data_IF_519154965032
#
_entry.id   IF_519154965032
#
_cell.length_a   1.000
_cell.length_b   1.000
_cell.length_c   1.000
_cell.angle_alpha   90.00
_cell.angle_beta   90.00
_cell.angle_gamma   90.00
#
_symmetry.space_group_name_H-M   'P 1'
#
loop_
_entity.id
_entity.type
_entity.pdbx_description
1 polymer ?
#
# COMPACT_ATOMS: atom_id res chain seq x y z
N UNK A 1 6.32 -20.83 31.01
CA UNK A 1 5.67 -19.85 31.43
C UNK A 1 5.74 -18.76 30.54
N UNK A 2 5.04 -18.69 29.44
CA UNK A 2 4.82 -17.31 28.41
C UNK A 2 4.63 -15.99 29.04
N UNK A 3 5.71 -15.38 29.13
CA UNK A 3 5.78 -13.79 29.30
C UNK A 3 4.90 -13.05 29.35
N UNK A 4 4.18 -12.88 30.33
CA UNK A 4 3.11 -11.42 29.93
C UNK A 4 3.38 -10.37 29.09
N UNK A 5 3.13 -10.62 27.62
CA UNK A 5 3.66 -9.91 26.32
C UNK A 5 3.41 -8.65 26.38
N UNK A 6 2.40 -7.78 27.67
CA UNK A 6 2.04 -6.11 27.55
C UNK A 6 2.78 -5.55 28.06
N UNK A 7 3.88 -5.65 29.08
CA UNK A 7 4.46 -5.08 29.88
C UNK A 7 5.75 -4.61 29.62
N UNK A 8 6.57 -3.50 29.08
CA UNK A 8 7.85 -3.41 28.49
C UNK A 8 8.72 -3.91 29.71
N UNK A 9 9.69 -4.71 28.57
CA UNK A 9 11.31 -5.31 29.20
C UNK A 9 11.82 -4.25 30.76
N UNK A 10 12.22 -4.91 31.77
CA UNK A 10 12.73 -4.13 32.82
C UNK A 10 14.12 -3.60 32.54
N UNK A 11 14.18 -1.99 33.04
CA UNK A 11 15.47 -1.26 33.33
C UNK A 11 15.50 -2.10 34.68
N UNK A 12 17.37 -2.91 34.20
CA UNK A 12 17.84 -3.80 35.29
C UNK A 12 19.39 -2.94 35.46
N UNK A 13 19.67 -3.36 36.52
CA UNK A 13 21.45 -3.09 37.04
C UNK A 13 22.15 -4.56 37.11
N UNK A 14 23.10 -3.79 36.36
CA UNK A 14 24.39 -4.85 35.62
C UNK A 14 25.46 -5.00 37.21
N UNK A 15 25.01 -5.41 38.32
CA UNK A 15 26.21 -5.42 39.10
C UNK A 15 27.49 -4.78 39.05
N UNK A 16 28.35 -6.46 38.11
CA UNK A 16 29.72 -6.16 38.15
C UNK A 16 30.24 -5.17 37.37
N UNK A 17 29.59 -4.00 36.54
CA UNK A 17 30.11 -3.12 35.77
C UNK A 17 29.43 -1.26 36.45
N UNK A 18 28.22 -1.69 37.11
CA UNK A 18 27.67 -0.07 37.75
C UNK A 18 26.73 -0.01 36.65
N UNK A 19 26.58 -0.36 35.82
CA UNK A 19 25.83 -0.03 34.36
C UNK A 19 24.38 -0.32 34.16
N UNK A 20 23.30 0.04 33.57
CA UNK A 20 21.93 0.06 33.43
C UNK A 20 21.99 -1.01 31.92
N UNK A 21 20.86 -1.68 32.21
CA UNK A 21 20.48 -2.93 31.61
C UNK A 21 19.40 -3.10 30.75
N UNK A 22 18.97 -3.39 29.71
CA UNK A 22 17.72 -4.27 29.77
C UNK A 22 17.86 -5.37 28.34
N UNK A 23 17.06 -6.37 28.48
CA UNK A 23 17.45 -7.58 27.83
C UNK A 23 16.09 -7.43 26.80
N UNK A 24 16.21 -7.35 25.75
CA UNK A 24 14.87 -7.30 24.38
C UNK A 24 15.50 -8.35 23.55
N UNK A 25 14.78 -9.47 23.19
CA UNK A 25 14.83 -10.33 22.58
C UNK A 25 15.82 -11.90 22.84
N UNK A 26 15.95 -11.76 24.22
CA UNK A 26 17.23 -12.69 24.72
C UNK A 26 18.98 -12.07 24.44
N UNK A 27 18.95 -10.70 23.94
CA UNK A 27 19.86 -10.37 24.52
C UNK A 27 20.39 -9.18 25.13
N UNK A 28 21.15 -8.75 25.74
CA UNK A 28 21.50 -7.73 26.88
C UNK A 28 21.77 -6.22 26.34
N UNK A 29 21.01 -5.42 26.24
CA UNK A 29 21.64 -4.09 25.87
C UNK A 29 21.98 -3.01 27.30
N UNK A 30 22.89 -2.49 27.42
CA UNK A 30 23.45 -1.68 28.18
C UNK A 30 23.59 -0.15 27.73
N UNK A 31 22.61 0.24 28.56
CA UNK A 31 22.54 1.96 27.99
C UNK A 31 23.18 2.87 29.06
N UNK A 32 24.12 2.80 29.60
CA UNK A 32 25.50 3.57 30.10
C UNK A 32 25.03 3.15 31.88
N UNK A 33 25.66 4.55 32.83
CA UNK A 33 25.74 4.13 34.11
C UNK A 33 24.37 4.67 35.03
N UNK A 34 23.97 3.33 35.77
CA UNK A 34 22.98 3.03 36.26
C UNK A 34 22.11 4.07 37.18
N UNK A 35 20.93 4.30 36.81
CA UNK A 35 20.58 5.38 37.42
C UNK A 35 20.47 6.94 36.83
N UNK A 36 21.34 7.31 35.44
CA UNK A 36 21.56 8.57 34.99
C UNK A 36 20.64 8.58 33.84
N UNK A 37 20.07 9.51 33.73
CA UNK A 37 19.54 10.55 32.96
C UNK A 37 19.88 9.92 31.65
N UNK A 38 21.12 9.65 31.21
CA UNK A 38 21.50 9.38 30.14
C UNK A 38 20.93 7.88 29.58
N UNK A 39 21.25 6.79 31.02
CA UNK A 39 20.57 5.76 30.61
C UNK A 39 19.06 5.51 30.76
N UNK A 40 18.07 6.73 31.54
CA UNK A 40 16.74 6.53 31.03
C UNK A 40 16.19 6.80 29.74
N UNK A 41 17.10 7.74 29.19
CA UNK A 41 17.27 7.97 27.76
C UNK A 41 17.21 7.35 26.66
N UNK A 42 18.04 5.92 27.12
CA UNK A 42 18.51 5.66 25.87
C UNK A 42 17.52 4.27 26.24
N UNK A 43 17.31 3.89 27.34
CA UNK A 43 16.11 2.64 27.88
C UNK A 43 14.96 3.65 26.90
N UNK A 44 14.00 4.21 27.03
CA UNK A 44 12.99 4.83 26.60
C UNK A 44 13.15 5.02 24.69
N UNK A 45 14.02 5.16 24.05
CA UNK A 45 14.61 4.81 23.17
C UNK A 45 14.58 3.87 22.29
N UNK A 46 15.12 2.86 22.80
CA UNK A 46 15.41 1.43 22.54
C UNK A 46 13.72 1.05 22.71
N UNK A 47 13.33 0.99 24.13
CA UNK A 47 11.73 0.61 24.44
C UNK A 47 11.14 1.07 23.31
N UNK A 48 10.91 2.31 22.55
CA UNK A 48 9.91 2.79 21.93
C UNK A 48 10.36 1.98 20.28
N UNK A 49 11.82 2.19 19.84
CA UNK A 49 12.13 1.36 18.93
C UNK A 49 11.89 -0.39 18.95
N UNK A 50 12.05 -0.81 20.04
CA UNK A 50 11.30 -1.84 20.37
C UNK A 50 9.64 -2.49 19.94
N UNK A 51 9.21 -1.18 20.51
CA UNK A 51 7.96 -1.23 20.39
C UNK A 51 7.20 -1.09 19.10
N UNK A 52 7.84 0.33 18.46
CA UNK A 52 7.50 0.12 17.19
C UNK A 52 7.77 -1.04 16.04
N UNK A 53 8.64 -1.63 16.44
CA UNK A 53 9.15 -3.03 15.44
C UNK A 53 8.41 -4.26 15.90
N UNK A 54 7.33 -3.76 16.26
CA UNK A 54 6.41 -5.05 16.65
C UNK A 54 6.75 -5.75 17.64
N UNK A 55 7.94 -5.52 18.94
CA UNK A 55 8.40 -6.12 19.81
C UNK A 55 9.72 -7.43 19.22
N UNK A 56 10.26 -6.44 18.51
CA UNK A 56 11.89 -7.05 18.01
C UNK A 56 12.52 -6.06 17.98
N UNK A 57 14.18 -6.91 18.03
CA UNK A 57 14.89 -5.75 17.83
C UNK A 57 15.35 -5.83 16.69
N UNK A 58 15.89 -4.37 15.84
CA UNK A 58 16.37 -4.98 14.70
C UNK A 58 18.01 -5.63 15.23
N UNK A 59 17.89 -6.51 14.22
CA UNK A 59 19.49 -7.11 14.12
C UNK A 59 20.59 -6.49 13.64
N UNK A 60 21.06 -5.09 14.29
CA UNK A 60 21.86 -4.51 13.88
C UNK A 60 23.18 -5.16 13.50
N UNK A 61 23.60 -6.56 13.78
CA UNK A 61 24.81 -6.79 13.13
C UNK A 61 24.48 -7.90 12.57
N UNK A 62 24.01 -8.11 11.51
CA UNK A 62 24.72 -9.33 10.48
C UNK A 62 24.52 -8.37 8.90
N UNK A 63 25.48 -8.45 8.20
CA UNK A 63 26.06 -8.18 6.95
C UNK A 63 24.95 -7.61 5.97
N UNK A 64 24.73 -6.67 4.97
CA UNK A 64 23.69 -6.14 4.01
C UNK A 64 23.76 -7.35 3.50
N UNK A 65 22.72 -7.87 3.44
CA UNK A 65 22.14 -9.06 2.99
C UNK A 65 21.71 -7.80 1.77
N UNK A 66 22.22 -8.72 0.67
CA UNK A 66 21.83 -8.11 -0.91
C UNK A 66 20.39 -8.42 -1.33
N UNK A 67 19.95 -7.24 -1.15
CA UNK A 67 18.35 -7.40 -1.02
C UNK A 67 18.17 -7.34 -2.48
N UNK A 68 17.46 -8.92 -3.10
CA UNK A 68 17.03 -8.56 -4.41
C UNK A 68 15.55 -8.03 -4.71
N UNK A 69 15.40 -7.33 -5.96
CA UNK A 69 13.93 -6.82 -6.63
C UNK A 69 12.75 -7.81 -5.61
N UNK A 70 13.20 -9.36 -6.11
CA UNK A 70 11.90 -10.24 -5.37
C UNK A 70 11.57 -10.23 -3.23
N UNK A 71 12.97 -10.02 -3.01
CA UNK A 71 12.62 -9.84 -1.34
C UNK A 71 12.29 -8.17 -1.09
N UNK A 72 12.14 -7.13 -1.55
CA UNK A 72 11.53 -6.10 -1.95
C UNK A 72 10.13 -6.26 -2.14
N UNK A 73 9.65 -7.08 -3.24
CA UNK A 73 8.90 -7.44 -3.42
C UNK A 73 7.99 -8.03 -2.52
N UNK A 74 8.80 -9.38 -1.67
CA UNK A 74 7.86 -10.24 -0.88
C UNK A 74 7.93 -9.39 -0.07
N UNK A 75 8.40 -8.52 1.10
CA UNK A 75 8.87 -7.60 1.59
C UNK A 75 7.27 -6.65 2.11
N UNK A 76 7.43 -5.84 1.00
CA UNK A 76 6.34 -4.83 0.44
C UNK A 76 4.96 -5.71 0.39
N UNK A 77 4.60 -6.66 -0.01
CA UNK A 77 3.32 -7.37 0.02
C UNK A 77 3.12 -7.79 1.55
N UNK A 78 3.75 -7.95 2.41
CA UNK A 78 3.28 -8.11 3.91
C UNK A 78 3.03 -7.07 4.50
N UNK A 79 3.93 -5.86 4.27
CA UNK A 79 3.16 -4.42 4.21
C UNK A 79 1.66 -4.30 3.83
N UNK A 80 1.83 -4.30 2.28
CA UNK A 80 0.66 -3.95 1.23
C UNK A 80 -0.55 -4.89 2.20
N UNK A 81 -0.46 -6.18 2.31
CA UNK A 81 -1.34 -6.56 3.13
C UNK A 81 -2.36 -6.20 4.11
N UNK A 82 -1.72 -5.67 5.11
CA UNK A 82 -1.72 -5.34 6.10
C UNK A 82 -2.17 -3.85 6.18
N UNK A 83 -1.65 -2.72 5.21
CA UNK A 83 -2.14 -1.54 4.88
C UNK A 83 -3.05 -0.91 3.59
N UNK A 84 -3.23 -1.88 2.66
CA UNK A 84 -4.48 -1.89 1.74
C UNK A 84 -5.36 -2.65 2.63
N UNK A 85 -6.25 -1.85 3.11
CA UNK A 85 -7.46 -2.57 3.86
C UNK A 85 -8.54 -0.96 3.85
N UNK A 86 -9.63 -1.22 3.62
CA UNK A 86 -10.99 -0.67 4.32
C UNK A 86 -11.98 -1.21 4.96
N UNK A 87 -12.57 -1.18 6.24
CA UNK A 87 -13.35 -1.92 7.21
C UNK A 87 -12.64 -3.55 7.62
N UNK A 88 -10.98 -3.52 7.31
CA UNK A 88 -10.99 -4.52 7.80
C UNK A 88 -10.56 -5.50 6.62
N UNK A 89 -11.71 -4.95 4.85
CA UNK A 89 -11.15 -5.85 4.07
C UNK A 89 -10.05 -5.58 3.51
N UNK A 90 -8.74 -6.44 2.34
CA UNK A 90 -8.85 -5.90 1.34
C UNK A 90 -9.09 -5.02 0.07
N UNK A 91 -8.34 -3.86 -0.09
CA UNK A 91 -9.01 -3.35 -1.26
C UNK A 91 -8.22 -3.51 -2.43
N UNK A 92 -9.22 -3.28 -3.35
CA UNK A 92 -8.70 -3.65 -5.08
C UNK A 92 -7.27 -3.13 -5.28
N UNK A 93 -6.46 -2.24 -4.33
CA UNK A 93 -5.28 -1.74 -4.48
C UNK A 93 -4.13 -2.90 -4.43
N UNK A 94 -4.52 -4.21 -3.64
CA UNK A 94 -3.68 -5.13 -3.33
C UNK A 94 -3.33 -6.18 -5.00
N UNK A 95 -4.59 -6.19 -5.83
CA UNK A 95 -4.83 -6.82 -7.10
C UNK A 95 -4.07 -5.94 -7.91
N UNK A 96 -4.03 -4.56 -8.13
CA UNK A 96 -3.16 -3.39 -8.77
C UNK A 96 -1.95 -3.64 -8.17
N UNK A 97 -1.67 -3.97 -7.17
CA UNK A 97 -0.05 -4.04 -7.30
C UNK A 97 0.67 -5.58 -7.13
N UNK A 98 -0.26 -6.29 -7.26
CA UNK A 98 -0.05 -7.84 -7.92
C UNK A 98 0.59 -7.85 -9.18
N UNK A 99 -0.24 -7.18 -9.70
CA UNK A 99 -0.03 -6.92 -11.63
C UNK A 99 1.46 -5.99 -11.82
N UNK A 100 1.71 -4.85 -10.79
CA UNK A 100 2.63 -4.20 -11.45
C UNK A 100 3.82 -5.21 -10.58
N UNK A 101 3.82 -5.57 -9.59
CA UNK A 101 4.43 -6.89 -9.25
C UNK A 101 4.95 -7.91 -9.77
N UNK A 102 4.25 -8.29 -10.66
CA UNK A 102 4.25 -9.60 -11.75
C UNK A 102 5.35 -9.52 -12.60
N UNK A 103 5.22 -8.16 -13.23
CA UNK A 103 6.55 -7.56 -14.29
C UNK A 103 7.50 -7.20 -13.75
N UNK A 104 7.61 -6.76 -12.99
CA UNK A 104 8.51 -6.51 -12.35
C UNK A 104 9.78 -7.54 -11.91
N UNK A 105 9.09 -8.34 -11.11
CA UNK A 105 9.59 -9.87 -10.38
C UNK A 105 10.03 -10.75 -11.89
N UNK A 106 9.63 -10.66 -12.97
CA UNK A 106 9.37 -11.65 -13.89
C UNK A 106 11.21 -10.95 -14.75
N UNK A 107 10.96 -9.34 -14.41
CA UNK A 107 11.98 -9.16 -15.72
C UNK A 107 13.58 -8.57 -14.50
N UNK A 108 13.36 -8.50 -13.79
CA UNK A 108 14.43 -7.97 -12.71
C UNK A 108 14.23 -9.04 -11.07
N UNK A 109 13.64 -9.95 -10.87
CA UNK A 109 13.37 -10.65 -9.37
C UNK A 109 14.88 -10.71 -8.56
N UNK A 110 15.57 -11.54 -9.85
CA UNK A 110 16.79 -11.96 -9.23
C UNK A 110 17.56 -10.94 -8.96
N UNK A 111 17.87 -9.34 -9.57
CA UNK A 111 18.78 -8.59 -9.48
C UNK A 111 18.76 -8.17 -7.91
N UNK A 112 20.13 -7.43 -8.41
CA UNK A 112 19.90 -6.64 -6.28
C UNK A 112 19.27 -5.37 -7.06
N UNK A 113 18.57 -5.25 -5.68
CA UNK A 113 17.74 -3.73 -5.37
C UNK A 113 18.13 -2.54 -5.95
N UNK A 114 19.22 -2.07 -5.07
CA UNK A 114 20.04 -1.07 -5.71
C UNK A 114 20.80 -0.99 -6.92
N UNK A 115 20.99 -2.41 -7.57
CA UNK A 115 21.16 -2.00 -9.11
C UNK A 115 20.05 -1.75 -10.21
N UNK A 116 18.64 -1.80 -9.41
CA UNK A 116 17.42 -1.53 -9.96
C UNK A 116 17.10 0.32 -10.20
N UNK A 117 17.79 0.53 -11.51
CA UNK A 117 18.27 1.74 -11.74
C UNK A 117 16.59 2.49 -12.69
N UNK A 118 16.71 3.81 -12.61
CA UNK A 118 16.11 4.66 -13.50
C UNK A 118 15.87 3.92 -15.26
N UNK A 119 16.73 3.07 -15.87
CA UNK A 119 17.17 2.52 -17.18
C UNK A 119 16.38 1.10 -16.94
N UNK A 120 16.47 0.47 -16.07
CA UNK A 120 15.56 -0.87 -15.84
C UNK A 120 14.10 -0.09 -15.66
N UNK A 121 13.81 0.51 -15.22
CA UNK A 121 12.45 1.05 -15.25
C UNK A 121 11.83 1.50 -16.11
N UNK A 122 12.73 2.02 -17.00
CA UNK A 122 12.06 2.16 -18.52
C UNK A 122 12.24 0.88 -19.33
N UNK A 123 12.62 0.13 -19.10
CA UNK A 123 12.36 -1.54 -20.05
C UNK A 123 11.21 -1.99 -18.89
N UNK A 124 10.83 -1.61 -18.06
CA UNK A 124 9.55 -2.21 -17.57
C UNK A 124 8.22 -0.86 -18.78
N UNK A 125 8.71 0.11 -18.95
CA UNK A 125 7.58 0.84 -19.46
C UNK A 125 7.68 -0.04 -21.34
N UNK A 126 8.50 -0.23 -21.29
CA UNK A 126 8.87 -0.80 -23.26
C UNK A 126 8.03 -2.43 -23.25
N UNK A 127 8.35 -2.90 -21.78
CA UNK A 127 7.58 -4.61 -22.15
C UNK A 127 5.74 -4.21 -21.75
N UNK A 128 5.47 -3.11 -20.87
CA UNK A 128 4.16 -3.19 -21.10
C UNK A 128 3.71 -2.67 -22.34
N UNK A 129 3.95 -1.33 -22.93
CA UNK A 129 4.15 -0.95 -23.88
C UNK A 129 4.03 -2.12 -24.90
N UNK A 130 4.90 -3.56 -25.30
CA UNK A 130 5.02 -4.46 -25.90
C UNK A 130 3.41 -5.61 -25.49
N UNK A 131 3.13 -5.58 -24.39
CA UNK A 131 2.02 -6.30 -24.01
C UNK A 131 1.05 -5.57 -24.38
N UNK A 132 0.70 -4.05 -25.10
CA UNK A 132 0.22 -3.75 -25.94
C UNK A 132 -1.26 -2.85 -24.93
N UNK A 133 -0.90 -2.27 -23.71
CA UNK A 133 -1.20 -1.95 -22.32
C UNK A 133 -1.50 -0.27 -23.06
N UNK A 134 -3.02 0.31 -22.27
CA UNK A 134 -2.84 1.47 -22.33
C UNK A 134 -1.94 2.24 -22.13
N UNK A 135 -1.76 3.73 -21.63
CA UNK A 135 -0.42 4.72 -21.54
C UNK A 135 -1.39 5.28 -20.22
N UNK A 136 -2.35 5.08 -19.95
CA UNK A 136 -3.08 5.34 -18.52
C UNK A 136 -2.53 3.82 -17.14
N UNK A 137 -2.87 2.82 -18.25
CA UNK A 137 -2.61 1.91 -17.12
C UNK A 137 -0.84 1.41 -17.01
N UNK A 138 0.04 1.51 -18.47
CA UNK A 138 1.50 1.53 -17.48
C UNK A 138 1.64 2.57 -16.54
N UNK A 139 1.11 3.96 -16.89
CA UNK A 139 1.66 4.99 -15.79
C UNK A 139 1.30 4.52 -14.29
N UNK A 140 0.27 4.16 -14.52
CA UNK A 140 -0.30 3.49 -12.62
C UNK A 140 0.42 2.49 -12.32
N UNK A 141 0.69 1.25 -13.28
CA UNK A 141 1.64 0.59 -13.02
C UNK A 141 3.08 0.96 -12.20
N UNK A 142 3.93 1.83 -13.21
CA UNK A 142 5.23 2.38 -13.17
C UNK A 142 4.88 3.09 -11.85
N UNK A 143 3.99 4.20 -11.02
CA UNK A 143 3.67 4.64 -10.03
C UNK A 143 3.85 3.96 -8.96
N UNK A 144 2.83 2.36 -8.96
CA UNK A 144 3.08 1.75 -8.49
C UNK A 144 4.29 0.53 -7.41
N UNK A 145 5.13 0.69 -8.93
CA UNK A 145 6.35 0.40 -8.80
C UNK A 145 7.51 1.38 -8.12
N UNK A 146 7.49 2.44 -8.28
CA UNK A 146 8.05 3.64 -7.62
C UNK A 146 7.44 3.35 -6.21
N UNK A 147 6.14 2.83 -6.08
CA UNK A 147 5.36 3.36 -4.40
C UNK A 147 6.14 1.84 -3.53
N UNK A 148 6.61 0.88 -4.39
CA UNK A 148 7.17 0.19 -4.00
C UNK A 148 8.51 0.41 -3.19
N UNK A 149 9.51 0.85 -3.65
CA UNK A 149 10.38 1.00 -3.75
C UNK A 149 10.75 2.51 -2.65
N UNK A 150 9.65 3.35 -2.96
CA UNK A 150 9.61 4.65 -1.76
C UNK A 150 9.50 4.06 -0.40
N UNK A 151 8.49 2.94 -0.09
CA UNK A 151 8.42 1.88 0.89
C UNK A 151 9.94 1.13 1.02
N UNK A 152 10.22 0.55 0.67
CA UNK A 152 11.55 -0.04 0.63
C UNK A 152 12.55 1.17 1.37
N UNK A 153 12.72 2.46 0.70
CA UNK A 153 13.28 3.43 1.05
C UNK A 153 13.32 3.51 2.20
N UNK A 154 12.19 3.80 2.89
CA UNK A 154 11.53 4.25 4.32
C UNK A 154 11.92 3.21 5.25
N UNK A 155 11.91 1.76 5.13
CA UNK A 155 11.92 0.70 5.94
C UNK A 155 13.99 0.70 5.91
N UNK A 156 14.46 1.80 5.44
CA UNK A 156 16.10 1.01 4.96
C UNK A 156 16.34 -0.19 4.16
N UNK A 157 15.74 -0.86 3.74
CA UNK A 157 15.74 -1.83 2.84
C UNK A 157 16.79 -1.72 1.42
N UNK A 158 16.72 -0.64 0.96
CA UNK A 158 18.02 -0.15 -0.13
C UNK A 158 18.25 1.15 0.29
N UNK A 159 19.34 1.56 -1.14
CA UNK A 159 19.45 2.73 -0.88
C UNK A 159 18.74 4.07 -0.71
N UNK A 160 19.29 5.09 -0.40
CA UNK A 160 18.45 6.33 0.21
C UNK A 160 17.71 6.88 -1.06
N UNK A 161 18.98 7.08 -2.07
CA UNK A 161 18.82 7.94 -3.01
C UNK A 161 18.03 7.17 -4.43
N UNK A 162 17.70 6.04 -3.76
CA UNK A 162 16.94 4.97 -5.09
C UNK A 162 15.34 5.47 -5.57
N UNK A 163 14.98 5.83 -4.40
CA UNK A 163 13.41 6.40 -4.61
C UNK A 163 13.57 7.83 -5.62
N UNK A 164 14.04 9.25 -5.04
CA UNK A 164 14.59 9.75 -6.13
C UNK A 164 14.66 9.51 -7.32
N UNK A 165 15.98 8.79 -7.30
CA UNK A 165 16.29 8.42 -8.84
C UNK A 165 14.83 7.67 -9.80
N UNK A 166 14.62 6.97 -9.15
CA UNK A 166 13.13 6.26 -9.65
C UNK A 166 11.83 6.81 -9.99
N UNK A 167 11.88 8.24 -9.54
CA UNK A 167 10.64 9.36 -9.57
C UNK A 167 11.28 10.08 -10.69
N UNK A 168 12.30 10.36 -10.93
CA UNK A 168 12.78 10.84 -12.25
C UNK A 168 12.14 10.51 -13.44
N UNK A 169 12.19 9.24 -13.59
CA UNK A 169 11.54 8.35 -14.47
C UNK A 169 10.04 8.92 -15.05
N UNK A 170 9.87 9.95 -16.31
CA UNK A 170 8.47 10.46 -16.22
C UNK A 170 7.65 9.46 -16.98
N UNK A 171 6.09 9.75 -16.87
CA UNK A 171 5.53 8.63 -17.45
C UNK A 171 5.44 9.23 -18.90
N UNK A 172 4.72 7.65 -19.50
CA UNK A 172 4.80 8.71 -20.59
C UNK A 172 3.43 9.17 -21.05
N UNK A 173 3.92 10.43 -21.91
CA UNK A 173 3.13 11.43 -22.51
C UNK A 173 2.24 11.01 -23.61
N UNK A 174 0.85 11.69 -23.46
CA UNK A 174 0.52 11.32 -24.76
C UNK A 174 1.21 11.83 -26.07
N UNK A 175 0.51 11.03 -27.29
CA UNK A 175 1.03 10.92 -28.53
C UNK A 175 2.83 10.78 -28.38
N UNK A 176 3.64 10.00 -27.36
CA UNK A 176 4.84 10.48 -27.62
C UNK A 176 5.34 9.27 -26.79
N UNK A 177 4.91 8.01 -27.29
CA UNK A 177 5.17 6.51 -27.28
C UNK A 177 4.29 5.90 -28.05
N UNK A 178 4.66 4.51 -28.44
CA UNK A 178 3.76 3.89 -28.80
C UNK A 178 2.55 2.89 -28.10
N UNK A 179 2.66 3.00 -27.24
CA UNK A 179 1.78 2.72 -26.09
C UNK A 179 0.08 3.38 -26.32
N UNK A 180 -0.77 2.24 -26.41
CA UNK A 180 -1.96 2.39 -26.77
C UNK A 180 -3.31 3.75 -26.08
N UNK A 181 -3.36 4.49 -26.90
CA UNK A 181 -4.57 5.45 -26.48
C UNK A 181 -5.92 4.74 -26.42
N UNK A 182 -6.65 5.24 -25.17
CA UNK A 182 -8.02 4.91 -24.88
C UNK A 182 -9.06 6.37 -25.27
N UNK A 183 -10.05 6.20 -25.90
CA UNK A 183 -10.81 6.88 -26.17
C UNK A 183 -11.29 7.44 -24.63
N UNK A 184 -11.97 8.92 -24.72
CA UNK A 184 -12.59 9.27 -23.21
C UNK A 184 -13.74 8.29 -23.48
N UNK A 185 -14.50 7.94 -22.03
CA UNK A 185 -15.90 7.24 -22.00
C UNK A 185 -16.65 8.47 -22.34
N UNK A 186 -17.64 8.28 -23.17
CA UNK A 186 -18.40 9.46 -23.49
C UNK A 186 -19.87 8.83 -22.88
N UNK A 187 -21.16 10.06 -22.44
CA UNK A 187 -22.37 9.78 -21.82
C UNK A 187 -22.66 9.06 -22.86
N UNK A 188 -23.26 8.16 -22.04
CA UNK A 188 -24.85 7.70 -22.73
C UNK A 188 -26.31 8.04 -23.53
N UNK A 189 -26.43 8.02 -23.94
CA UNK A 189 -27.94 8.56 -24.47
C UNK A 189 -28.96 7.75 -24.15
N UNK A 190 -29.98 8.77 -23.96
CA UNK A 190 -31.48 8.75 -23.29
C UNK A 190 -31.93 7.52 -23.82
N UNK A 191 -32.28 7.25 -25.10
CA UNK A 191 -32.86 6.25 -25.91
C UNK A 191 -32.45 5.20 -25.70
N UNK A 192 -30.84 4.88 -25.89
CA UNK A 192 -29.86 3.78 -25.61
C UNK A 192 -30.54 2.92 -24.54
N UNK A 193 -30.36 4.16 -23.33
CA UNK A 193 -30.51 3.56 -21.80
C UNK A 193 -32.18 3.00 -22.10
N UNK A 194 -33.15 3.66 -22.24
CA UNK A 194 -34.37 3.13 -22.29
C UNK A 194 -34.47 1.74 -23.34
N UNK A 195 -34.02 1.25 -24.47
CA UNK A 195 -34.07 0.46 -24.99
C UNK A 195 -33.58 -0.35 -24.57
N UNK A 196 -31.72 -0.13 -24.02
CA UNK A 196 -31.62 -1.45 -22.88
C UNK A 196 -32.26 -1.82 -21.77
N UNK A 197 -32.51 -1.41 -21.38
CA UNK A 197 -33.42 -1.35 -20.03
C UNK A 197 -34.75 -2.16 -19.80
N UNK A 198 -35.28 -2.36 -21.41
CA UNK A 198 -36.17 -3.58 -21.80
C UNK A 198 -35.92 -4.91 -21.90
N UNK A 199 -34.21 -5.28 -21.61
CA UNK A 199 -33.38 -6.71 -22.35
C UNK A 199 -32.91 -6.92 -20.53
N UNK A 200 -32.77 -5.87 -19.26
CA UNK A 200 -32.37 -6.05 -18.12
C UNK A 200 -33.75 -7.16 -17.62
N UNK A 201 -32.97 -7.55 -16.36
CA UNK A 201 -34.18 -8.27 -15.03
C UNK A 201 -34.74 -6.55 -14.52
N UNK A 202 -35.85 -7.31 -13.81
CA UNK A 202 -35.87 -5.74 -12.63
C UNK A 202 -35.12 -5.02 -12.15
N UNK A 203 -34.38 -6.03 -11.60
CA UNK A 203 -33.24 -5.68 -10.32
C UNK A 203 -32.41 -5.04 -10.72
N UNK A 204 -31.31 -5.11 -12.02
CA UNK A 204 -30.48 -4.30 -12.48
C UNK A 204 -31.26 -2.81 -13.63
N UNK A 205 -32.38 -3.28 -13.67
CA UNK A 205 -33.46 -2.28 -14.73
C UNK A 205 -33.41 -0.95 -13.34
N UNK A 206 -33.85 -1.58 -11.98
CA UNK A 206 -34.09 -0.42 -11.43
C UNK A 206 -33.01 -0.01 -10.77
N UNK A 207 -31.64 -0.67 -10.39
CA UNK A 207 -30.36 -0.03 -10.68
C UNK A 207 -29.94 0.59 -11.44
N UNK A 208 -30.41 0.92 -12.28
CA UNK A 208 -29.91 1.73 -13.90
C UNK A 208 -30.61 2.76 -13.68
N UNK A 209 -32.17 2.68 -13.47
CA UNK A 209 -32.74 4.09 -13.17
C UNK A 209 -32.62 4.72 -11.68
N UNK A 210 -32.63 4.00 -10.69
CA UNK A 210 -31.83 4.77 -9.75
C UNK A 210 -30.60 5.40 -9.34
N UNK A 211 -29.85 4.96 -9.73
CA UNK A 211 -28.39 5.33 -10.37
C UNK A 211 -28.23 6.85 -11.30
N UNK A 212 -29.70 6.70 -12.35
CA UNK A 212 -29.37 7.97 -13.14
C UNK A 212 -30.59 9.19 -12.40
N UNK A 213 -31.17 8.82 -11.38
CA UNK A 213 -31.82 9.47 -10.55
C UNK A 213 -31.41 10.29 -9.72
N UNK A 214 -30.25 9.41 -8.84
CA UNK A 214 -29.27 10.24 -8.18
C UNK A 214 -27.79 10.33 -8.40
N UNK A 215 -27.24 10.01 -9.51
CA UNK A 215 -25.97 10.14 -9.19
C UNK A 215 -25.07 9.37 -9.19
N UNK A 216 -25.50 8.36 -7.72
CA UNK A 216 -24.44 7.66 -6.87
C UNK A 216 -23.75 7.02 -8.22
N UNK A 217 -22.85 5.69 -7.35
CA UNK A 217 -21.57 5.10 -8.02
C UNK A 217 -22.60 3.66 -7.98
N UNK A 218 -22.41 2.71 -8.83
CA UNK A 218 -23.17 1.31 -8.54
C UNK A 218 -22.61 0.52 -7.20
N UNK A 219 -21.54 0.67 -6.51
CA UNK A 219 -21.29 0.03 -5.25
C UNK A 219 -21.93 1.20 -4.35
N UNK A 220 -22.66 2.30 -4.31
CA UNK A 220 -23.43 3.21 -3.17
C UNK A 220 -24.87 2.86 -3.96
N UNK A 221 -25.09 2.55 -4.98
CA UNK A 221 -26.64 1.79 -5.43
C UNK A 221 -26.49 0.48 -5.09
N UNK A 222 -25.99 -0.19 -5.33
CA UNK A 222 -26.22 -1.98 -4.87
C UNK A 222 -26.13 -2.08 -2.75
N UNK A 223 -25.53 -1.07 -2.04
CA UNK A 223 -25.27 -1.11 -0.66
C UNK A 223 -26.90 -0.34 0.04
N UNK A 224 -27.45 0.17 -0.86
CA UNK A 224 -28.70 0.81 -0.28
C UNK A 224 -29.21 -0.17 1.17
N UNK A 225 -29.53 -0.13 1.86
CA UNK A 225 -31.18 -0.80 2.70
C UNK A 225 -32.19 0.33 2.71
N UNK A 226 -33.21 -0.41 3.33
CA UNK A 226 -34.71 0.12 3.39
C UNK A 226 -34.49 1.03 4.89
N UNK A 227 -33.86 1.05 5.57
CA UNK A 227 -33.27 1.96 7.01
C UNK A 227 -32.21 3.22 6.54
N UNK A 228 -31.73 3.49 5.10
CA UNK A 228 -30.80 4.36 4.62
C UNK A 228 -31.78 5.33 3.80
N UNK A 229 -33.18 4.94 3.65
CA UNK A 229 -33.92 5.65 2.71
C UNK A 229 -35.39 6.22 3.60
N UNK A 230 -35.39 7.67 3.67
CA UNK A 230 -36.06 8.96 4.41
C UNK A 230 -37.35 8.92 2.97
N UNK A 231 -38.86 8.06 3.57
CA UNK A 231 -39.34 7.87 3.02
C UNK A 231 -40.98 8.76 3.29
N UNK A 232 -40.60 9.79 3.91
CA UNK A 232 -41.30 10.87 4.51
C UNK A 232 -41.80 11.71 3.88
N UNK A 233 -41.51 11.98 2.64
CA UNK A 233 -41.97 12.74 1.66
C UNK A 233 -41.84 12.54 0.63
N UNK A 234 -42.96 13.07 -0.53
CA UNK A 234 -42.78 12.97 -2.19
C UNK A 234 -41.51 12.21 -2.44
N UNK A 235 -40.30 13.17 -2.52
CA UNK A 235 -39.07 13.18 -3.04
C UNK A 235 -38.49 11.87 -1.73
N UNK A 236 -38.02 11.07 -1.75
CA UNK A 236 -36.84 10.59 -0.72
C UNK A 236 -35.71 10.81 -1.14
N UNK A 237 -35.40 10.80 0.40
CA UNK A 237 -33.86 11.02 0.70
C UNK A 237 -33.03 9.73 0.61
N UNK A 238 -31.76 9.33 -0.32
CA UNK A 238 -30.60 8.66 0.42
C UNK A 238 -29.54 8.81 0.86
N UNK A 239 -29.58 8.68 2.50
CA UNK A 239 -28.43 9.04 3.63
C UNK A 239 -27.44 7.11 3.17
N UNK A 240 -26.29 7.62 2.47
CA UNK A 240 -25.34 5.75 2.65
C UNK A 240 -24.89 6.15 3.87
N UNK A 241 -24.34 5.15 4.76
CA UNK A 241 -23.92 5.14 5.81
C UNK A 241 -22.82 5.52 5.99
N UNK A 242 -21.73 5.60 4.79
CA UNK A 242 -20.22 6.36 4.70
C UNK A 242 -20.06 6.64 3.27
N UNK A 243 -19.53 7.89 3.26
CA UNK A 243 -18.86 8.22 1.85
C UNK A 243 -17.80 8.15 1.62
N UNK A 244 -17.48 8.03 -0.05
CA UNK A 244 -16.55 7.72 -1.18
C UNK A 244 -15.08 8.07 -0.40
N UNK A 245 -15.32 9.12 0.30
CA UNK A 245 -13.91 10.24 0.91
C UNK A 245 -13.63 10.03 2.03
N UNK A 246 -14.27 9.00 2.93
CA UNK A 246 -14.36 8.45 3.97
C UNK A 246 -13.50 7.47 4.01
#
# INVERSE_FOLDING_TARGET
MPSNRRTPPKYRLQKSRGLAVVTLNGKDHYLGRWQSEESYREYDRLIAEWLAAGRTVPDIAEQPRTMTVEDVIAAFWVYAKLHYRKNGEPTKELDNLRYAARVLRKLYGTTEADDFGPKALKVIQQELIRQGNSRNFINSQIGRIKRIFRWAVSEELVRPDLAHALSCVRGLQRGRSEARETAPVAAVGDEVVAKTIAHMTPVVADLVQFQRLTGCRPTEACAVRPKDLDRSHAIWRYHPESHKTD
#
